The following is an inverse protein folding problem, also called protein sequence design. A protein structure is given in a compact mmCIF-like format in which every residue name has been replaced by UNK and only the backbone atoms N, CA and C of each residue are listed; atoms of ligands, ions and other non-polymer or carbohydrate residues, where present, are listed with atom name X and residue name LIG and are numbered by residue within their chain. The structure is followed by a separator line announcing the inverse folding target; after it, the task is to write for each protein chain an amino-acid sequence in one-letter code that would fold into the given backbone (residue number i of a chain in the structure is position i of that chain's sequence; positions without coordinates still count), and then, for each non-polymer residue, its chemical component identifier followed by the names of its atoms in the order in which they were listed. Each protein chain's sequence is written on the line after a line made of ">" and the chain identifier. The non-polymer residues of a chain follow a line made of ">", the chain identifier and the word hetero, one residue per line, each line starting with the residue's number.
data_IF_755773171418
#
_entry.id   IF_755773171418
#
_cell.length_a   1.000
_cell.length_b   1.000
_cell.length_c   1.000
_cell.angle_alpha   90.00
_cell.angle_beta   90.00
_cell.angle_gamma   90.00
#
_symmetry.space_group_name_H-M   'P 1'
#
loop_
_entity.id
_entity.type
_entity.pdbx_description
1 polymer ?
#
# COMPACT_ATOMS: atom_id res chain seq x y z
N UNK A 1 -0.98 8.35 1.32
CA UNK A 1 0.18 7.95 0.01
C UNK A 1 -0.91 6.37 -0.12
N UNK A 2 -1.28 6.24 -1.18
CA UNK A 2 -1.58 4.81 -1.34
C UNK A 2 -0.64 3.63 -2.08
N UNK A 3 -0.13 2.32 -1.82
CA UNK A 3 0.36 1.53 -2.89
C UNK A 3 -0.63 0.16 -2.70
N UNK A 4 -0.42 -0.71 -3.70
CA UNK A 4 -0.99 -1.47 -3.82
C UNK A 4 -0.08 -2.82 -3.00
N UNK A 5 -0.94 -4.16 -3.02
CA UNK A 5 -0.05 -5.29 -2.38
C UNK A 5 1.07 -5.60 -3.77
N UNK A 6 2.38 -6.06 -2.84
CA UNK A 6 3.31 -6.60 -3.52
C UNK A 6 3.31 -7.86 -4.37
N UNK A 7 3.90 -8.32 -5.03
CA UNK A 7 4.00 -9.21 -6.21
C UNK A 7 2.73 -10.63 -5.86
N UNK A 8 2.20 -10.79 -6.81
CA UNK A 8 0.57 -12.03 -6.40
C UNK A 8 1.13 -12.97 -7.49
N UNK A 9 0.96 -14.19 -7.11
CA UNK A 9 1.21 -15.54 -8.38
C UNK A 9 0.60 -15.39 -9.20
N UNK A 10 1.03 -15.69 -10.51
CA UNK A 10 0.89 -15.31 -11.62
C UNK A 10 0.86 -17.32 -12.23
N UNK A 11 0.37 -17.44 -13.55
CA UNK A 11 0.28 -18.98 -13.95
C UNK A 11 1.18 -19.90 -13.16
N UNK A 12 2.65 -19.69 -13.12
CA UNK A 12 3.68 -20.09 -13.04
C UNK A 12 4.30 -20.29 -12.08
N UNK A 13 3.73 -19.35 -10.93
CA UNK A 13 4.66 -18.60 -9.99
C UNK A 13 3.20 -19.28 -8.37
N UNK A 14 3.91 -19.78 -7.45
CA UNK A 14 2.86 -20.09 -6.55
C UNK A 14 3.30 -19.17 -5.34
N UNK A 15 2.39 -18.78 -5.13
CA UNK A 15 2.69 -17.36 -3.56
C UNK A 15 3.10 -17.98 -2.42
N UNK A 16 3.87 -17.99 -0.88
CA UNK A 16 4.80 -18.34 -0.09
C UNK A 16 3.38 -17.57 1.35
N UNK A 17 3.23 -18.56 1.96
CA UNK A 17 2.75 -18.22 3.51
C UNK A 17 3.78 -17.17 4.04
N UNK A 18 3.37 -16.70 5.38
CA UNK A 18 4.69 -16.24 6.27
C UNK A 18 5.37 -17.95 6.82
N UNK A 19 5.50 -18.63 6.52
CA UNK A 19 5.98 -19.82 7.45
C UNK A 19 6.77 -20.25 5.64
N UNK A 20 6.65 -19.91 4.46
CA UNK A 20 7.28 -20.03 3.61
C UNK A 20 6.32 -21.40 2.61
N UNK A 21 5.60 -21.47 2.67
CA UNK A 21 4.51 -22.78 2.09
C UNK A 21 4.12 -22.33 1.28
N UNK A 22 3.80 -22.88 -0.26
CA UNK A 22 2.72 -22.74 -0.90
C UNK A 22 1.43 -22.22 -0.64
N UNK A 23 0.91 -20.91 -1.09
CA UNK A 23 -0.31 -20.39 -0.87
C UNK A 23 -0.40 -19.15 -1.62
N UNK A 24 -2.34 -19.60 -2.47
CA UNK A 24 -2.26 -19.23 -3.90
C UNK A 24 -2.74 -17.59 -3.40
N UNK A 25 -3.07 -17.44 -2.31
CA UNK A 25 -3.43 -15.76 -1.75
C UNK A 25 -2.30 -15.38 -1.44
N UNK A 26 -1.31 -15.47 -0.87
CA UNK A 26 0.29 -15.00 0.14
C UNK A 26 0.68 -14.50 -1.35
N UNK A 27 1.22 -13.66 -0.83
CA UNK A 27 2.46 -13.28 -1.83
C UNK A 27 3.89 -13.76 -2.20
N UNK A 28 4.36 -13.45 -3.82
CA UNK A 28 5.05 -14.74 -4.25
C UNK A 28 6.56 -14.67 -3.25
N UNK A 29 7.55 -14.54 -3.87
CA UNK A 29 8.92 -14.85 -3.37
C UNK A 29 9.22 -13.02 -3.20
N UNK A 30 9.02 -12.56 -4.59
CA UNK A 30 9.27 -11.52 -5.09
C UNK A 30 8.66 -10.02 -4.33
N UNK A 31 7.03 -10.47 -4.00
CA UNK A 31 6.24 -10.00 -3.20
C UNK A 31 6.80 -9.38 -1.95
N UNK A 32 7.23 -10.86 -1.16
CA UNK A 32 7.86 -10.81 0.00
C UNK A 32 9.25 -10.19 0.36
N UNK A 33 10.12 -10.00 -0.63
CA UNK A 33 11.00 -9.11 -0.88
C UNK A 33 10.74 -7.78 -0.64
N UNK A 34 9.95 -7.28 -1.61
CA UNK A 34 9.35 -6.03 -1.61
C UNK A 34 8.66 -5.48 -0.14
N UNK A 35 7.96 -6.22 0.35
CA UNK A 35 7.52 -6.30 1.66
C UNK A 35 8.80 -5.74 2.48
N UNK A 36 9.62 -6.56 2.84
CA UNK A 36 10.84 -6.41 3.22
C UNK A 36 12.02 -5.62 3.03
N UNK A 37 11.34 -4.71 2.11
CA UNK A 37 12.35 -3.57 1.57
C UNK A 37 11.65 -2.51 1.29
N UNK A 38 10.38 -2.68 2.12
CA UNK A 38 9.74 -0.94 2.37
C UNK A 38 10.28 -0.38 3.21
N UNK A 39 11.12 -0.58 4.48
CA UNK A 39 11.21 -0.02 5.58
C UNK A 39 12.36 1.32 4.83
N UNK A 40 12.86 0.58 4.15
CA UNK A 40 14.12 1.67 3.25
C UNK A 40 13.26 2.75 2.80
N UNK A 41 12.55 2.17 2.12
CA UNK A 41 11.92 3.86 1.66
C UNK A 41 10.96 4.78 2.34
N UNK A 42 10.25 4.03 3.36
CA UNK A 42 9.37 4.93 4.33
C UNK A 42 10.04 5.02 6.08
N UNK A 43 10.85 4.23 5.90
CA UNK A 43 11.58 4.45 7.20
C UNK A 43 13.17 4.23 7.17
N UNK A 44 13.97 5.23 6.20
CA UNK A 44 15.19 5.04 5.95
C UNK A 44 16.02 5.08 7.63
N UNK A 45 16.99 4.82 7.48
CA UNK A 45 18.28 4.78 8.81
C UNK A 45 18.76 6.38 8.81
N UNK A 46 18.77 7.40 9.91
CA UNK A 46 18.45 8.27 10.74
C UNK A 46 19.93 9.09 9.79
N UNK A 47 19.89 9.90 9.18
CA UNK A 47 21.12 10.39 8.29
C UNK A 47 20.44 10.36 6.87
N UNK A 48 19.74 9.72 6.78
CA UNK A 48 19.81 9.34 4.74
C UNK A 48 18.33 10.37 4.84
N UNK A 49 17.89 10.92 3.85
CA UNK A 49 16.98 11.59 3.34
C UNK A 49 15.91 10.43 3.17
N UNK A 50 14.55 10.80 3.09
CA UNK A 50 13.74 10.25 2.10
C UNK A 50 13.77 10.51 0.70
N UNK A 51 13.17 9.71 -0.26
CA UNK A 51 12.86 10.18 -1.57
C UNK A 51 11.91 10.97 -1.65
N UNK A 52 12.10 12.21 -2.70
CA UNK A 52 10.92 12.86 -2.32
C UNK A 52 9.68 12.36 -3.07
N UNK A 53 8.69 13.15 -2.33
CA UNK A 53 7.36 13.10 -2.29
C UNK A 53 7.22 12.06 -1.19
N UNK A 54 8.22 10.62 -0.71
CA UNK A 54 7.52 9.71 0.62
C UNK A 54 7.60 10.58 2.16
N UNK A 55 6.53 10.61 2.96
CA UNK A 55 6.56 10.71 4.14
C UNK A 55 6.84 10.06 5.18
N UNK A 56 7.64 9.94 5.91
CA UNK A 56 7.12 8.79 7.18
C UNK A 56 5.91 8.52 7.49
N UNK A 57 5.01 6.99 7.40
CA UNK A 57 3.71 7.49 7.53
C UNK A 57 3.53 7.58 9.27
N UNK A 58 2.66 8.00 10.17
CA UNK A 58 2.02 7.59 11.35
C UNK A 58 0.74 6.88 11.51
N UNK A 59 0.14 6.32 10.28
CA UNK A 59 -0.93 5.47 10.05
C UNK A 59 -0.78 4.71 9.35
N UNK A 60 -0.77 3.53 8.92
CA UNK A 60 -1.05 2.11 8.26
C UNK A 60 -2.16 1.53 7.95
N UNK A 61 -2.74 1.42 7.39
CA UNK A 61 -4.16 0.82 6.94
C UNK A 61 -3.93 -0.49 5.72
N UNK A 62 -4.13 -1.89 6.01
CA UNK A 62 -4.44 -2.86 5.15
C UNK A 62 -5.77 -3.18 4.75
N UNK A 63 -6.20 -4.06 3.93
CA UNK A 63 -7.77 -4.81 3.79
C UNK A 63 -7.61 -5.67 5.39
N UNK A 64 -8.54 -6.14 5.72
CA UNK A 64 -9.13 -6.83 6.65
C UNK A 64 -9.33 -8.30 6.08
N UNK A 65 -8.64 -9.20 6.85
CA UNK A 65 -9.08 -10.73 6.18
C UNK A 65 -10.19 -11.53 6.32
N UNK A 66 -11.72 -10.65 6.59
CA UNK A 66 -13.20 -11.22 6.74
C UNK A 66 -13.52 -10.78 5.57
N UNK A 67 -14.61 -11.80 5.20
CA UNK A 67 -15.81 -11.10 4.52
C UNK A 67 -15.82 -12.06 2.85
N UNK A 68 -16.39 -12.23 2.44
CA UNK A 68 -16.69 -13.18 0.92
C UNK A 68 -15.61 -12.45 0.45
N UNK A 69 -14.82 -11.71 0.15
CA UNK A 69 -13.49 -11.65 -0.66
C UNK A 69 -12.03 -12.04 0.39
N UNK A 70 -12.31 -12.19 1.46
CA UNK A 70 -11.36 -13.08 2.01
C UNK A 70 -10.21 -13.67 0.91
N UNK A 71 -9.25 -12.48 0.75
CA UNK A 71 -7.63 -12.64 0.07
C UNK A 71 -7.22 -11.37 0.50
N UNK A 72 -7.41 -11.08 1.51
CA UNK A 72 -6.16 -9.56 2.00
C UNK A 72 -5.24 -9.90 2.26
N UNK A 73 -5.12 -10.91 2.57
CA UNK A 73 -3.53 -11.28 3.61
C UNK A 73 -2.07 -10.55 2.36
N UNK A 74 -2.43 -10.55 0.84
CA UNK A 74 -1.21 -9.35 0.35
C UNK A 74 -1.09 -8.26 0.82
N UNK A 75 -2.03 -7.51 1.40
CA UNK A 75 -2.04 -5.99 1.85
C UNK A 75 -1.19 -6.33 3.27
N UNK A 76 -1.85 -7.62 3.86
CA UNK A 76 -1.52 -7.19 5.14
C UNK A 76 0.36 -7.41 4.85
N UNK A 77 0.72 -8.63 4.46
CA UNK A 77 1.51 -9.27 4.62
C UNK A 77 2.67 -8.10 3.92
N UNK A 78 2.35 -7.49 2.58
CA UNK A 78 3.43 -6.65 2.32
C UNK A 78 3.54 -5.38 3.44
N UNK A 79 2.34 -4.68 3.94
CA UNK A 79 2.78 -3.34 5.07
C UNK A 79 3.52 -4.27 6.58
N UNK A 80 3.00 -5.34 6.65
CA UNK A 80 3.51 -5.88 7.88
C UNK A 80 5.32 -5.54 8.29
N UNK A 81 6.15 -5.74 7.45
CA UNK A 81 7.47 -5.32 8.15
C UNK A 81 7.84 -4.06 8.32
N UNK A 82 7.16 -3.25 7.43
CA UNK A 82 7.20 -1.94 7.64
C UNK A 82 6.50 -1.32 9.15
N UNK A 83 5.12 -2.09 9.44
CA UNK A 83 4.46 -1.82 10.45
C UNK A 83 5.48 -2.06 12.12
N UNK A 84 6.03 -3.26 11.88
CA UNK A 84 6.65 -3.69 13.06
C UNK A 84 7.64 -2.59 12.85
N UNK A 85 8.68 -2.70 11.72
CA UNK A 85 9.60 -1.28 12.30
C UNK A 85 10.01 -0.19 12.27
N UNK A 86 8.21 0.31 12.45
CA UNK A 86 7.87 1.91 12.85
C UNK A 86 7.47 1.29 14.59
N UNK A 87 6.96 0.39 14.78
CA UNK A 87 5.92 0.27 15.70
C UNK A 87 4.68 0.63 15.55
N UNK A 88 4.32 1.02 14.34
CA UNK A 88 2.67 1.21 14.06
C UNK A 88 1.89 0.05 14.43
N UNK A 89 0.97 -0.01 15.24
CA UNK A 89 0.12 -0.88 14.85
C UNK A 89 -0.89 -1.24 13.57
N UNK A 90 -1.21 -2.07 12.89
CA UNK A 90 -1.17 -2.14 11.58
C UNK A 90 -2.74 -2.23 11.77
N UNK A 91 -3.81 -1.39 11.66
CA UNK A 91 -5.31 -1.47 11.20
C UNK A 91 -5.67 -1.59 9.74
N UNK A 92 -6.34 -2.80 10.58
CA UNK A 92 -7.26 -3.69 9.54
C UNK A 92 -8.89 -4.00 9.74
N UNK A 93 -9.55 -2.49 9.78
CA UNK A 93 -10.57 -2.79 10.11
C UNK A 93 -11.81 -2.81 8.89
N UNK A 94 -11.19 -2.31 7.83
CA UNK A 94 -11.66 -2.11 6.85
C UNK A 94 -11.52 -3.08 6.19
N UNK A 95 -12.67 -4.03 4.86
CA UNK A 95 -12.27 -5.05 3.95
C UNK A 95 -12.24 -4.45 2.54
N UNK A 96 -12.21 -5.11 1.94
CA UNK A 96 -12.64 -4.98 0.33
C UNK A 96 -13.63 -5.07 0.31
N UNK A 97 -13.99 -3.50 -0.48
CA UNK A 97 -15.60 -2.84 -0.76
C UNK A 97 -15.79 -1.71 0.63
N UNK A 98 -15.21 -1.34 1.50
CA UNK A 98 -15.69 -0.32 2.51
C UNK A 98 -14.20 1.02 2.45
N UNK A 99 -14.29 1.23 0.77
CA UNK A 99 -13.43 2.21 0.73
C UNK A 99 -13.81 3.50 1.21
N UNK A 100 -15.17 3.52 0.63
CA UNK A 100 -15.63 5.20 1.57
C UNK A 100 -15.40 4.98 3.42
N UNK A 101 -15.64 4.51 3.60
CA UNK A 101 -15.33 4.22 4.89
C UNK A 101 -13.89 4.27 5.51
N UNK A 102 -12.94 3.36 4.79
CA UNK A 102 -11.74 3.38 4.92
C UNK A 102 -10.86 5.20 4.57
N UNK A 103 -11.41 5.53 3.64
CA UNK A 103 -11.56 7.11 3.15
C UNK A 103 -11.18 8.19 4.29
N UNK A 104 -12.91 7.96 4.99
CA UNK A 104 -13.28 8.64 5.94
C UNK A 104 -12.37 8.72 7.02
N UNK A 105 -12.04 7.06 7.16
CA UNK A 105 -11.00 7.25 8.15
C UNK A 105 -9.65 7.68 8.44
N UNK A 106 -9.00 7.27 7.24
CA UNK A 106 -7.67 8.10 6.59
C UNK A 106 -7.74 9.26 6.48
N UNK A 107 -8.81 9.97 6.40
CA UNK A 107 -9.01 11.48 6.42
C UNK A 107 -8.92 12.27 7.89
N UNK A 108 -9.45 11.49 8.77
CA UNK A 108 -9.25 11.43 10.35
C UNK A 108 -8.17 10.93 10.69
N UNK A 109 -7.44 9.99 10.53
CA UNK A 109 -6.21 9.60 11.29
C UNK A 109 -5.17 10.65 11.46
N UNK A 110 -4.40 10.07 12.20
CA UNK A 110 -2.93 10.96 11.99
C UNK A 110 -2.20 10.49 11.43
N UNK A 111 -1.69 12.08 10.45
CA UNK A 111 -1.18 12.01 9.14
C UNK A 111 0.27 12.05 9.34
N UNK A 112 1.54 11.56 7.99
CA UNK A 112 0.99 11.37 6.81
C UNK A 112 0.38 9.82 6.86
N UNK A 113 -0.70 9.27 6.02
CA UNK A 113 -1.19 7.88 6.35
C UNK A 113 -0.96 7.05 4.82
N UNK A 114 -0.43 6.00 4.80
CA UNK A 114 -0.35 5.25 4.10
C UNK A 114 -1.18 4.13 4.24
N UNK A 115 -1.82 3.79 2.96
CA UNK A 115 -2.70 2.63 2.39
C UNK A 115 -1.91 1.70 1.46
N UNK A 116 -1.96 0.08 1.97
CA UNK A 116 -1.86 -0.84 1.19
C UNK A 116 -3.35 -1.33 0.21
N UNK A 117 -3.38 -1.72 -0.71
CA UNK A 117 -4.67 -1.94 -1.26
C UNK A 117 -4.86 -3.03 -2.23
N UNK A 118 -5.83 -3.50 -2.55
CA UNK A 118 -6.30 -4.29 -3.68
C UNK A 118 -6.13 -2.94 -5.27
N UNK A 119 -5.42 -3.32 -6.25
CA UNK A 119 -5.43 -2.31 -7.26
C UNK A 119 -6.41 -2.13 -7.75
N UNK A 120 -7.34 -2.93 -8.23
CA UNK A 120 -8.58 -2.77 -8.83
C UNK A 120 -9.51 -1.84 -8.02
N UNK A 121 -9.16 -1.80 -6.53
CA UNK A 121 -10.21 -0.74 -5.80
C UNK A 121 -9.42 0.86 -5.51
N UNK A 122 -8.12 0.30 -5.31
CA UNK A 122 -7.48 1.78 -5.00
C UNK A 122 -8.30 3.19 -5.89
N UNK A 123 -8.94 2.81 -7.38
CA UNK A 123 -9.76 4.14 -7.45
C UNK A 123 -10.80 4.55 -7.01
N UNK A 124 -11.82 3.45 -6.29
CA UNK A 124 -12.56 3.58 -5.27
C UNK A 124 -12.33 4.81 -3.89
N UNK A 125 -10.77 4.64 -3.74
CA UNK A 125 -10.47 5.11 -2.32
C UNK A 125 -9.89 6.56 -3.06
N UNK A 126 -9.39 6.76 -4.20
CA UNK A 126 -9.22 8.59 -4.38
C UNK A 126 -10.58 8.53 -4.65
N UNK A 127 -11.59 8.40 -5.31
CA UNK A 127 -12.51 9.13 -5.69
C UNK A 127 -13.29 8.93 -4.09
N UNK A 128 -13.76 8.18 -3.21
CA UNK A 128 -14.11 8.66 -1.48
C UNK A 128 -13.03 9.48 -0.52
N UNK A 129 -11.86 9.94 -0.94
CA UNK A 129 -10.88 11.45 -1.01
C UNK A 129 -11.27 12.14 -1.10
N UNK A 130 -12.15 12.22 -2.36
CA UNK A 130 -12.35 13.64 -3.05
C UNK A 130 -11.58 13.82 -3.79
N UNK A 131 -10.37 13.30 -4.51
CA UNK A 131 -9.05 12.95 -5.00
C UNK A 131 -9.04 12.85 -6.87
N UNK A 132 -10.63 12.96 -7.00
CA UNK A 132 -10.62 12.32 -8.46
C UNK A 132 -9.87 13.47 -9.48
N UNK A 133 -10.16 14.72 -9.23
CA UNK A 133 -9.77 15.48 -9.85
C UNK A 133 -8.37 15.99 -10.01
N UNK A 134 -7.84 15.31 -8.85
CA UNK A 134 -6.24 15.52 -8.80
C UNK A 134 -5.34 15.13 -9.72
N UNK A 135 -5.98 14.59 -11.24
CA UNK A 135 -4.57 13.68 -11.98
C UNK A 135 -4.21 12.35 -12.14
N UNK A 136 -4.59 11.89 -10.85
CA UNK A 136 -4.42 10.78 -10.61
C UNK A 136 -5.16 9.35 -11.70
N UNK A 137 -4.71 8.71 -12.23
CA UNK A 137 -4.97 7.48 -13.36
C UNK A 137 -6.10 6.70 -12.92
N UNK A 138 -6.81 6.76 -13.55
CA UNK A 138 -8.22 5.82 -13.29
C UNK A 138 -8.53 4.51 -13.09
N UNK A 139 -7.05 3.95 -13.56
CA UNK A 139 -7.24 2.77 -12.91
C UNK A 139 -5.39 2.24 -12.49
N UNK A 140 -5.48 1.50 -11.41
CA UNK A 140 -3.94 1.19 -11.06
C UNK A 140 -3.07 0.87 -12.55
N UNK A 141 -1.63 1.07 -13.08
CA UNK A 141 -1.24 0.61 -13.71
C UNK A 141 -0.79 -0.76 -13.37
N UNK A 142 -0.54 -1.71 -14.74
CA UNK A 142 0.19 -3.16 -14.05
C UNK A 142 1.70 -2.97 -13.57
N UNK A 143 2.09 -2.77 -12.69
CA UNK A 143 3.45 -2.34 -11.99
C UNK A 143 3.19 -2.30 -10.24
N UNK A 144 3.93 -3.15 -9.64
CA UNK A 144 3.47 -3.36 -8.06
C UNK A 144 4.78 -2.53 -7.40
N UNK A 145 5.67 -1.49 -8.01
CA UNK A 145 6.69 -1.20 -7.44
C UNK A 145 6.41 0.45 -7.12
N UNK A 146 4.98 0.95 -6.92
CA UNK A 146 4.31 2.29 -7.33
C UNK A 146 3.89 2.74 -5.61
N UNK A 147 4.37 4.13 -5.78
CA UNK A 147 3.62 4.81 -4.42
C UNK A 147 2.19 6.24 -4.91
N UNK A 148 1.58 5.84 -4.87
CA UNK A 148 0.34 7.22 -5.13
C UNK A 148 0.53 8.10 -4.06
N UNK A 149 1.26 9.35 -4.01
CA UNK A 149 1.13 10.56 -3.10
C UNK A 149 0.01 11.37 -3.41
N UNK A 150 -1.08 11.64 -2.56
CA UNK A 150 -1.52 12.60 -2.42
C UNK A 150 -1.25 13.52 -1.36
N UNK A 151 -1.54 15.06 -1.49
CA UNK A 151 -1.53 15.82 -0.67
C UNK A 151 -2.75 16.85 -0.96
N UNK A 152 -3.24 17.40 0.12
CA UNK A 152 -4.44 17.94 0.63
C UNK A 152 -3.67 19.80 0.69
N UNK A 153 -4.26 20.51 -0.08
CA UNK A 153 -3.70 21.45 0.12
C UNK A 153 -5.09 22.90 -0.23
N UNK A 154 -5.29 23.67 0.76
CA UNK A 154 -6.21 24.97 0.60
C UNK A 154 -7.74 24.37 0.04
N UNK A 155 -7.75 23.41 0.56
CA UNK A 155 -9.51 22.37 -0.76
C UNK A 155 -9.20 22.17 -1.50
N UNK A 156 -7.90 21.91 -1.95
CA UNK A 156 -7.58 21.15 -3.45
C UNK A 156 -6.45 20.00 -3.04
N UNK A 157 -6.80 18.73 -4.00
CA UNK A 157 -5.65 17.54 -4.17
C UNK A 157 -5.16 17.77 -4.95
N UNK A 158 -3.84 17.45 -4.93
CA UNK A 158 -2.33 17.04 -5.35
C UNK A 158 -2.28 16.04 -5.63
N UNK A 159 -1.93 15.36 -6.68
CA UNK A 159 -1.23 13.44 -7.05
C UNK A 159 0.04 13.95 -7.66
N UNK A 160 1.01 12.91 -7.19
CA UNK A 160 2.16 12.10 -7.37
C UNK A 160 2.35 10.91 -7.50
N UNK A 161 3.16 10.36 -8.84
CA UNK A 161 3.38 9.28 -8.39
C UNK A 161 4.87 8.94 -8.45
N UNK A 162 5.43 8.05 -7.31
CA UNK A 162 6.98 8.06 -6.95
C UNK A 162 6.85 6.30 -6.97
N UNK A 163 8.51 5.95 -8.01
CA UNK A 163 8.45 4.64 -7.87
C UNK A 163 9.06 4.42 -6.63
N UNK A 164 8.85 3.05 -6.26
CA UNK A 164 9.38 2.32 -5.11
C UNK A 164 11.17 2.64 -5.48
N UNK A 165 11.45 1.62 -6.25
CA UNK A 165 12.71 1.17 -6.72
C UNK A 165 13.54 0.32 -5.83
N UNK A 166 12.59 -0.48 -4.91
CA UNK A 166 12.96 -1.23 -3.52
C UNK A 166 14.01 -2.73 -4.43
N UNK A 167 13.74 -3.10 -5.83
CA UNK A 167 13.84 -4.59 -6.02
C UNK A 167 14.60 -4.33 -7.35
N UNK A 168 15.90 -4.93 -7.80
CA UNK A 168 16.01 -4.96 -9.33
C UNK A 168 15.22 -4.87 -10.27
N UNK A 169 14.80 -4.39 -11.06
CA UNK A 169 13.75 -4.40 -12.55
C UNK A 169 13.00 -3.22 -11.81
N UNK A 170 12.53 -2.93 -11.06
CA UNK A 170 11.66 -1.25 -10.97
C UNK A 170 12.00 -0.28 -11.45
N UNK A 171 11.10 0.10 -12.01
CA UNK A 171 11.20 1.27 -12.89
C UNK A 171 11.27 2.47 -12.78
#
# INVERSE_FOLDING_TARGET
>A
MIIRHGEKPGKHESGLDQNGRPDAKSLTQRGWERARALPRLFDPPKGQALKPGIMRPRTIYAAADQGPLAGAHRMRETVTPLSQRMGITLNTTYAESEETALAKAALSAAQPVLICWEHSRIPAIVDALGASHSGAPSAWPDRFDLVWVFTHARGSWAFHQVGQHLLPGDA
#
